data_IF_595953661577
#
_entry.id   IF_595953661577
#
_cell.length_a   1.000
_cell.length_b   1.000
_cell.length_c   1.000
_cell.angle_alpha   90.00
_cell.angle_beta   90.00
_cell.angle_gamma   90.00
#
_symmetry.space_group_name_H-M   'P 1'
#
loop_
_entity.id
_entity.type
_entity.pdbx_description
1 polymer ?
#
# COMPACT_ATOMS: atom_id res chain seq x y z
N UNK A 1 9.07 -12.14 -9.67
CA UNK A 1 9.43 -12.14 -8.49
C UNK A 1 9.94 -13.04 -7.57
N UNK A 2 9.24 -14.88 -8.17
CA UNK A 2 9.97 -16.34 -8.03
C UNK A 2 11.39 -16.35 -7.46
N UNK A 3 11.95 -16.12 -9.25
CA UNK A 3 13.74 -16.04 -8.87
C UNK A 3 14.27 -15.08 -7.95
N UNK A 4 13.92 -14.06 -7.40
CA UNK A 4 13.94 -12.96 -6.30
C UNK A 4 14.43 -13.74 -4.68
N UNK A 5 12.92 -13.96 -4.69
CA UNK A 5 12.94 -14.77 -3.59
C UNK A 5 13.46 -15.92 -3.49
N UNK A 6 13.94 -16.79 -4.42
CA UNK A 6 14.81 -18.05 -4.62
C UNK A 6 16.10 -17.85 -4.29
N UNK A 7 16.61 -16.45 -4.57
CA UNK A 7 17.81 -15.78 -5.10
C UNK A 7 18.18 -15.47 -3.13
N UNK A 8 17.50 -14.93 -2.02
CA UNK A 8 17.28 -14.93 -0.72
C UNK A 8 16.94 -16.22 -0.16
N UNK A 9 16.33 -17.03 -0.38
CA UNK A 9 16.43 -18.01 -0.11
C UNK A 9 17.46 -19.50 -0.14
N UNK A 10 18.80 -18.77 0.41
CA UNK A 10 19.82 -19.98 0.06
C UNK A 10 19.63 -20.94 0.62
N UNK A 11 18.66 -21.43 1.55
CA UNK A 11 18.75 -22.23 2.11
C UNK A 11 17.85 -24.07 1.80
N UNK A 12 17.05 -23.50 0.80
CA UNK A 12 16.18 -24.70 0.00
C UNK A 12 14.52 -24.42 1.26
N UNK A 13 14.75 -24.07 1.99
CA UNK A 13 13.61 -23.89 3.42
C UNK A 13 11.90 -23.72 2.38
N UNK A 14 12.16 -22.94 1.70
CA UNK A 14 10.92 -22.45 0.99
C UNK A 14 10.08 -21.20 1.79
N UNK A 15 10.77 -20.32 2.50
CA UNK A 15 10.95 -19.46 3.35
C UNK A 15 12.35 -18.37 3.46
N UNK A 16 12.00 -17.22 3.55
CA UNK A 16 12.91 -16.05 4.31
C UNK A 16 12.25 -15.49 5.55
N UNK A 17 13.64 -15.08 6.08
CA UNK A 17 13.26 -14.36 7.66
C UNK A 17 12.87 -12.91 7.23
N UNK A 18 12.21 -12.37 7.79
CA UNK A 18 12.49 -10.98 7.87
C UNK A 18 13.32 -10.02 7.73
N UNK A 19 14.82 -10.30 8.39
CA UNK A 19 16.70 -9.95 7.94
C UNK A 19 16.89 -9.96 6.42
N UNK A 20 16.34 -11.46 5.59
CA UNK A 20 16.72 -11.27 4.62
C UNK A 20 15.87 -10.67 3.51
N UNK A 21 14.27 -10.55 3.70
CA UNK A 21 13.44 -9.75 3.44
C UNK A 21 13.99 -7.90 3.19
N UNK A 22 14.30 -7.40 4.55
CA UNK A 22 14.74 -6.04 4.64
C UNK A 22 16.40 -5.94 3.92
N UNK A 23 16.98 -7.22 3.62
CA UNK A 23 18.33 -7.04 3.40
C UNK A 23 18.38 -6.90 1.61
N UNK A 24 17.62 -7.43 1.20
CA UNK A 24 16.78 -7.62 0.03
C UNK A 24 16.60 -6.34 -0.55
N UNK A 25 16.03 -5.62 -0.21
CA UNK A 25 15.03 -4.22 0.07
C UNK A 25 16.47 -3.20 0.31
N UNK A 26 17.68 -3.22 0.64
CA UNK A 26 18.21 -2.38 0.79
C UNK A 26 18.13 -1.12 2.15
N UNK A 27 17.24 -2.09 2.95
CA UNK A 27 16.52 -0.82 4.31
C UNK A 27 16.64 -1.52 5.34
N UNK A 28 16.78 -0.81 5.99
CA UNK A 28 17.33 -0.83 7.20
C UNK A 28 16.12 -0.61 8.34
N UNK A 29 16.22 -1.87 9.88
CA UNK A 29 15.09 -1.94 10.71
C UNK A 29 14.79 -0.28 10.99
N UNK A 30 14.06 0.26 11.02
CA UNK A 30 13.57 1.42 11.35
C UNK A 30 12.22 1.56 11.64
N UNK A 31 11.70 2.31 12.41
CA UNK A 31 9.80 2.62 12.99
C UNK A 31 9.01 2.44 11.72
N UNK A 32 9.47 3.31 10.35
CA UNK A 32 8.63 2.60 9.28
C UNK A 32 9.11 1.38 8.86
N UNK A 33 10.02 0.16 9.36
CA UNK A 33 9.44 -0.85 9.04
C UNK A 33 9.13 -1.92 9.60
N UNK A 34 8.80 -1.56 11.07
CA UNK A 34 7.85 -2.67 12.52
C UNK A 34 6.64 -2.74 11.79
N UNK A 35 5.85 -1.84 11.40
CA UNK A 35 4.28 -1.86 11.03
C UNK A 35 4.22 -2.53 9.61
N UNK A 36 5.36 -2.58 8.70
CA UNK A 36 5.09 -3.24 6.97
C UNK A 36 4.02 -4.14 6.77
N UNK A 37 4.63 -5.10 7.53
CA UNK A 37 3.31 -6.37 7.01
C UNK A 37 2.14 -6.22 7.41
N UNK A 38 2.28 -5.79 8.84
CA UNK A 38 0.36 -5.26 9.05
C UNK A 38 -0.08 -4.37 8.56
N UNK A 39 0.48 -3.28 7.80
CA UNK A 39 0.01 -2.41 7.37
C UNK A 39 -0.12 -2.73 5.66
N UNK A 40 0.03 -4.31 5.36
CA UNK A 40 -0.31 -5.30 3.78
C UNK A 40 -1.14 -6.01 4.35
N UNK A 41 -1.83 -6.05 5.42
CA UNK A 41 -2.65 -7.14 5.68
C UNK A 41 -1.87 -8.64 6.23
N UNK A 42 -0.90 -8.53 6.54
CA UNK A 42 -0.04 -9.88 7.05
C UNK A 42 0.27 -9.51 8.46
N UNK A 43 0.59 -11.32 9.15
CA UNK A 43 0.61 -11.06 10.28
C UNK A 43 1.79 -9.96 11.21
N UNK A 44 1.44 -9.35 12.02
CA UNK A 44 2.43 -8.18 12.34
C UNK A 44 4.00 -8.78 12.63
N UNK A 45 4.08 -9.95 13.68
CA UNK A 45 5.60 -10.68 14.00
C UNK A 45 5.59 -11.69 12.62
N UNK A 46 5.69 -11.44 11.51
CA UNK A 46 6.42 -12.52 10.87
C UNK A 46 7.71 -12.73 11.19
N UNK A 47 7.94 -14.01 10.96
CA UNK A 47 9.42 -14.68 11.56
C UNK A 47 10.45 -14.87 10.22
N UNK A 48 8.97 -15.24 9.34
CA UNK A 48 9.52 -16.34 8.43
C UNK A 48 8.56 -15.91 7.14
N UNK A 49 8.65 -15.47 5.77
CA UNK A 49 7.85 -15.20 5.29
C UNK A 49 7.66 -15.68 4.04
N UNK A 50 6.75 -16.57 3.45
CA UNK A 50 6.34 -17.85 2.56
C UNK A 50 6.51 -17.26 1.04
N UNK A 51 6.30 -17.43 0.28
CA UNK A 51 6.42 -16.90 -1.32
C UNK A 51 5.17 -15.90 -1.49
N UNK A 52 3.98 -16.73 -1.03
CA UNK A 52 2.71 -15.85 -1.20
C UNK A 52 2.55 -14.55 -0.52
N UNK A 53 2.97 -14.83 0.51
CA UNK A 53 3.13 -13.24 1.67
C UNK A 53 4.08 -12.50 1.07
N UNK A 54 5.40 -12.83 0.32
CA UNK A 54 6.05 -12.23 0.06
C UNK A 54 5.80 -10.77 -1.67
N UNK A 55 5.11 -11.59 -2.06
CA UNK A 55 4.24 -11.79 -3.21
C UNK A 55 3.38 -10.13 -2.83
N UNK A 56 2.60 -10.65 -1.70
CA UNK A 56 1.26 -9.38 -1.39
C UNK A 56 2.36 -8.48 -0.44
N UNK A 57 3.14 -8.97 0.02
CA UNK A 57 3.84 -7.70 0.66
C UNK A 57 4.44 -6.46 -0.45
N UNK A 58 5.33 -7.12 -1.45
CA UNK A 58 6.40 -6.59 -2.37
C UNK A 58 4.48 -5.73 -3.62
N UNK A 59 3.84 -6.88 -3.46
CA UNK A 59 2.73 -5.90 -4.90
C UNK A 59 2.17 -5.06 -4.32
N UNK A 60 1.56 -4.87 -3.03
CA UNK A 60 1.17 -4.09 -2.20
C UNK A 60 1.87 -2.84 -1.99
N UNK A 61 3.23 -2.27 -1.71
CA UNK A 61 3.64 -1.82 -1.14
C UNK A 61 4.49 -0.71 -2.49
N UNK A 62 4.71 -1.44 -3.67
CA UNK A 62 4.89 -1.20 -4.72
C UNK A 62 3.93 -0.44 -5.59
N UNK A 63 3.02 -0.49 -5.21
CA UNK A 63 1.48 0.40 -6.09
C UNK A 63 0.64 0.48 -4.89
N UNK A 64 1.28 1.53 -3.60
CA UNK A 64 0.50 2.42 -2.69
C UNK A 64 0.69 3.53 -3.64
N UNK A 65 -0.21 4.51 -3.66
CA UNK A 65 -0.45 5.82 -3.80
C UNK A 65 0.26 6.90 -2.62
N UNK A 66 0.57 8.08 -3.47
CA UNK A 66 1.20 8.85 -2.39
C UNK A 66 0.59 9.33 -0.67
N UNK A 67 -0.68 9.35 -1.10
CA UNK A 67 -1.89 9.32 0.12
C UNK A 67 -1.86 8.09 0.66
N UNK A 68 -1.34 6.49 0.55
CA UNK A 68 -1.55 5.53 1.52
C UNK A 68 0.25 5.52 1.90
N UNK A 69 1.16 5.76 1.29
CA UNK A 69 2.53 6.08 1.80
C UNK A 69 2.43 6.72 3.16
N UNK A 70 1.58 7.86 2.70
CA UNK A 70 1.47 9.00 3.85
C UNK A 70 0.26 8.52 5.20
N UNK A 71 -0.69 7.95 5.06
CA UNK A 71 -1.27 6.96 5.62
C UNK A 71 -0.53 6.48 6.24
N UNK A 72 0.49 5.40 5.72
CA UNK A 72 1.11 4.57 6.42
C UNK A 72 1.56 4.85 7.86
N UNK A 73 2.60 6.22 6.87
CA UNK A 73 3.87 6.52 7.66
C UNK A 73 3.19 7.08 9.03
N UNK A 74 2.08 7.88 8.69
CA UNK A 74 0.71 8.59 9.99
C UNK A 74 0.74 7.31 10.92
N UNK A 75 0.85 6.69 10.41
CA UNK A 75 -0.17 5.42 11.59
C UNK A 75 1.20 4.82 12.03
N UNK A 76 2.38 4.80 12.12
CA UNK A 76 3.33 4.19 12.31
C UNK A 76 4.18 5.51 13.40
N UNK A 77 3.67 6.66 13.29
CA UNK A 77 4.17 7.55 14.27
C UNK A 77 2.99 8.08 15.52
N UNK A 78 1.36 7.99 14.83
CA UNK A 78 0.60 8.42 15.72
C UNK A 78 0.78 6.89 16.82
N UNK A 79 1.41 6.96 17.69
CA UNK A 79 1.59 5.96 18.65
C UNK A 79 0.56 6.15 19.47
N UNK A 80 -0.17 6.73 19.91
CA UNK A 80 -1.28 6.80 20.90
C UNK A 80 -2.33 6.37 20.05
N UNK A 81 -2.39 6.43 18.67
CA UNK A 81 -3.92 6.12 17.94
C UNK A 81 -4.73 7.00 18.15
N UNK A 82 -4.35 8.57 18.69
CA UNK A 82 -4.99 9.36 19.06
C UNK A 82 -5.83 10.13 17.73
N UNK A 83 -5.14 9.49 16.04
CA UNK A 83 -6.02 10.20 15.07
C UNK A 83 -4.97 11.91 14.75
N UNK A 84 -3.94 12.02 15.23
CA UNK A 84 -3.26 13.79 15.44
C UNK A 84 -1.58 12.93 16.10
N UNK A 85 -1.00 13.83 15.17
CA UNK A 85 0.41 13.56 15.56
C UNK A 85 0.75 15.04 17.09
N UNK A 86 0.95 14.61 17.94
CA UNK A 86 1.66 15.56 19.17
C UNK A 86 2.80 16.02 18.63
N UNK A 87 3.36 16.76 19.26
CA UNK A 87 4.66 18.01 19.26
C UNK A 87 6.07 16.62 19.02
N UNK A 88 6.18 15.45 19.84
CA UNK A 88 6.87 14.25 20.63
C UNK A 88 6.83 13.79 18.90
N UNK A 89 5.59 12.64 18.17
CA UNK A 89 5.30 11.85 17.66
C UNK A 89 5.75 12.72 16.41
N UNK A 90 5.85 13.69 15.95
CA UNK A 90 6.20 14.94 14.49
C UNK A 90 7.60 14.95 14.61
N UNK A 91 8.06 15.04 15.85
CA UNK A 91 9.40 14.57 15.96
C UNK A 91 10.20 13.67 15.30
N UNK A 92 9.49 12.56 15.88
CA UNK A 92 9.43 11.07 15.95
C UNK A 92 9.78 10.46 14.44
N UNK A 93 8.39 11.37 13.47
CA UNK A 93 7.86 11.26 12.44
C UNK A 93 9.33 11.73 11.71
N UNK A 94 9.38 12.67 12.04
CA UNK A 94 10.84 14.15 10.83
C UNK A 94 12.26 13.10 11.34
N UNK A 95 12.42 12.65 12.44
CA UNK A 95 13.50 12.01 12.66
C UNK A 95 13.91 10.31 12.18
N UNK A 96 12.93 9.66 12.21
CA UNK A 96 12.57 8.49 11.41
C UNK A 96 12.56 8.14 10.45
N UNK A 97 12.60 9.76 9.85
CA UNK A 97 12.46 9.86 7.90
C UNK A 97 13.89 10.44 7.71
N UNK A 98 14.77 10.67 8.59
CA UNK A 98 15.98 11.09 8.03
C UNK A 98 17.18 10.08 7.64
N UNK A 99 17.41 10.10 6.38
CA UNK A 99 18.58 8.78 6.03
C UNK A 99 19.77 9.45 5.70
N UNK A 100 20.00 10.75 5.58
CA UNK A 100 21.20 11.89 6.51
C UNK A 100 20.75 12.78 6.49
N UNK A 101 21.08 13.59 7.79
CA UNK A 101 21.60 14.07 8.80
C UNK A 101 21.22 15.35 8.48
N UNK A 102 20.76 16.02 7.70
CA UNK A 102 20.46 17.48 7.41
C UNK A 102 19.35 18.51 7.60
N UNK A 103 18.07 17.69 8.31
CA UNK A 103 16.52 18.57 8.46
C UNK A 103 16.55 18.58 9.96
N UNK A 104 16.42 20.08 10.40
CA UNK A 104 15.65 20.27 11.32
C UNK A 104 14.65 21.00 11.12
N UNK A 105 13.64 20.09 11.66
CA UNK A 105 12.08 20.78 11.87
C UNK A 105 12.04 21.27 12.81
N UNK A 106 12.62 22.51 13.11
CA UNK A 106 11.92 23.48 14.48
C UNK A 106 10.06 23.48 14.90
N UNK A 107 10.21 22.65 15.53
CA UNK A 107 8.39 22.56 16.35
C UNK A 107 8.15 22.85 17.10
N UNK A 108 7.03 24.06 17.44
CA UNK A 108 6.88 24.00 18.75
C UNK A 108 5.83 22.96 19.50
N UNK A 109 6.45 22.59 20.78
CA UNK A 109 5.62 21.63 21.50
C UNK A 109 4.41 21.52 21.66
N UNK A 110 3.42 22.45 21.26
CA UNK A 110 2.38 22.83 21.16
C UNK A 110 1.40 22.23 19.79
N UNK A 111 2.06 22.20 18.51
CA UNK A 111 1.70 21.54 17.37
C UNK A 111 1.33 20.12 17.45
N UNK A 112 0.54 20.45 16.89
CA UNK A 112 -0.75 19.02 16.46
C UNK A 112 -1.02 19.14 15.03
N UNK A 113 -0.62 17.85 14.21
CA UNK A 113 -0.73 17.43 13.01
C UNK A 113 -1.11 16.72 12.48
N UNK A 114 -2.78 16.93 11.88
CA UNK A 114 -3.72 15.49 11.11
C UNK A 114 -3.04 15.02 9.85
N UNK A 115 -3.82 13.99 9.41
CA UNK A 115 -3.01 13.10 8.16
C UNK A 115 -3.58 14.30 7.38
N UNK A 116 -4.69 14.86 7.11
CA UNK A 116 -4.90 16.20 5.70
C UNK A 116 -3.76 17.83 6.38
N UNK A 117 -3.77 17.96 7.61
CA UNK A 117 -2.43 19.28 7.68
C UNK A 117 -0.87 18.71 7.26
N UNK A 118 -0.68 17.29 7.27
CA UNK A 118 0.27 16.34 6.58
C UNK A 118 0.58 16.09 5.06
N UNK A 119 -0.88 15.80 4.29
CA UNK A 119 -0.96 15.96 3.18
C UNK A 119 -1.43 17.46 2.29
N UNK A 120 -1.66 18.66 3.11
CA UNK A 120 -1.49 19.23 2.30
C UNK A 120 -0.24 20.40 2.59
N UNK A 121 0.71 19.88 3.45
CA UNK A 121 1.81 20.23 4.36
C UNK A 121 2.85 20.96 3.47
N UNK A 122 3.80 22.23 3.70
CA UNK A 122 4.54 22.75 2.95
C UNK A 122 6.04 22.22 2.17
N UNK A 123 6.43 22.97 1.66
CA UNK A 123 7.77 22.41 1.38
C UNK A 123 8.62 21.49 2.38
N UNK A 124 8.11 21.42 3.79
CA UNK A 124 9.20 20.81 4.53
C UNK A 124 8.17 19.60 4.85
N UNK A 125 7.28 19.53 4.98
CA UNK A 125 6.41 17.94 4.75
C UNK A 125 6.90 17.25 3.67
N UNK A 126 7.20 18.17 2.36
CA UNK A 126 7.32 17.31 1.27
C UNK A 126 8.48 16.53 1.28
N UNK A 127 9.66 17.04 1.99
CA UNK A 127 10.88 16.05 2.63
C UNK A 127 10.89 14.82 3.19
N UNK A 128 9.35 14.86 4.06
CA UNK A 128 9.28 13.57 4.84
C UNK A 128 8.24 12.44 3.68
N UNK A 129 8.31 12.44 2.80
CA UNK A 129 8.22 11.42 1.73
C UNK A 129 9.09 10.85 1.15
N UNK A 130 10.10 11.50 1.31
CA UNK A 130 11.56 11.09 0.67
C UNK A 130 11.85 9.81 0.89
N UNK A 131 11.81 9.42 2.52
CA UNK A 131 11.90 7.84 2.84
C UNK A 131 11.21 6.86 2.25
N UNK A 132 9.71 7.21 2.39
CA UNK A 132 8.67 6.32 1.74
C UNK A 132 8.61 6.49 0.54
N UNK A 133 8.76 7.30 -0.36
CA UNK A 133 9.18 7.13 -1.62
C UNK A 133 10.36 5.90 -1.91
N UNK A 134 11.52 6.54 -0.79
CA UNK A 134 12.95 5.43 -1.17
C UNK A 134 12.41 4.01 -1.00
N UNK A 135 11.86 3.66 0.50
CA UNK A 135 11.48 2.48 0.53
C UNK A 135 10.36 1.71 -0.71
N UNK A 136 9.56 2.64 -1.39
CA UNK A 136 8.56 2.02 -2.33
C UNK A 136 9.44 1.44 -3.34
N UNK A 137 10.84 2.73 -3.95
CA UNK A 137 11.79 2.43 -5.32
C UNK A 137 12.43 0.64 -5.07
N UNK A 138 12.85 0.86 -3.72
CA UNK A 138 13.50 -0.45 -2.90
C UNK A 138 12.70 -1.39 -3.23
N UNK A 139 11.72 -1.46 -3.44
CA UNK A 139 10.66 -2.94 -3.04
C UNK A 139 10.57 -2.75 -5.10
N UNK A 140 10.04 -1.38 -5.66
CA UNK A 140 9.82 -1.77 -7.30
C UNK A 140 11.37 -2.11 -8.07
N UNK A 141 12.33 -1.70 -7.13
CA UNK A 141 13.54 -2.22 -7.89
C UNK A 141 14.14 -3.85 -7.98
N UNK A 142 13.70 -4.71 -6.72
CA UNK A 142 13.35 -5.89 -6.54
C UNK A 142 12.69 -6.95 -7.43
N UNK A 143 12.04 -6.19 -7.97
CA UNK A 143 11.40 -6.81 -9.55
C UNK A 143 9.92 -6.58 -9.80
N UNK A 144 9.65 -6.42 -10.72
CA UNK A 144 10.14 -6.35 -12.54
C UNK A 144 10.63 -5.15 -13.01
N UNK A 145 10.70 -3.94 -12.05
CA UNK A 145 10.63 -2.98 -11.93
C UNK A 145 10.33 -1.76 -11.87
N UNK A 146 10.79 -0.64 -12.26
CA UNK A 146 9.79 0.15 -12.24
C UNK A 146 8.76 0.34 -13.35
N UNK A 147 8.86 0.39 -14.41
CA UNK A 147 7.64 0.19 -15.59
C UNK A 147 6.79 -0.88 -15.13
N UNK A 148 7.19 -1.94 -15.20
CA UNK A 148 6.02 -2.70 -15.12
C UNK A 148 5.04 -2.72 -13.54
N UNK A 149 5.46 -2.15 -12.42
CA UNK A 149 4.61 -1.38 -11.39
C UNK A 149 4.44 -0.42 -11.80
N UNK A 150 4.33 0.70 -12.06
CA UNK A 150 3.72 1.67 -12.99
C UNK A 150 2.38 1.38 -13.32
N UNK A 151 2.70 0.38 -14.45
CA UNK A 151 1.26 -0.52 -14.90
C UNK A 151 0.84 -1.07 -14.53
N UNK A 152 1.11 -1.61 -13.16
CA UNK A 152 0.63 -2.52 -11.98
C UNK A 152 -0.03 -1.18 -11.07
N UNK A 153 0.28 -0.30 -11.10
CA UNK A 153 -0.51 0.63 -10.17
C UNK A 153 -1.06 1.78 -10.76
N UNK A 154 -1.02 1.90 -12.28
CA UNK A 154 -2.16 2.28 -13.21
C UNK A 154 -3.44 1.33 -13.40
N UNK A 155 -3.01 0.01 -13.19
CA UNK A 155 -4.15 -0.65 -13.87
C UNK A 155 -4.99 -0.79 -11.87
N UNK A 156 -4.39 -0.80 -11.26
CA UNK A 156 -4.83 -0.52 -9.24
C UNK A 156 -6.01 0.92 -9.31
N UNK A 157 -5.52 1.65 -9.81
CA UNK A 157 -6.00 3.03 -10.15
C UNK A 157 -7.42 3.07 -10.90
N UNK A 158 -7.15 2.33 -11.99
CA UNK A 158 -8.44 1.84 -12.78
C UNK A 158 -9.79 0.96 -12.36
N UNK A 159 -9.27 0.12 -11.78
CA UNK A 159 -10.26 -0.38 -10.99
C UNK A 159 -11.05 0.55 -10.15
N UNK A 160 -10.27 1.10 -8.90
CA UNK A 160 -10.99 1.86 -8.09
C UNK A 160 -11.55 3.15 -8.71
N UNK A 161 -11.55 3.52 -10.02
CA UNK A 161 -12.00 4.18 -11.07
C UNK A 161 -13.75 3.66 -11.09
N UNK A 162 -13.07 2.36 -11.94
CA UNK A 162 -14.69 1.61 -11.78
C UNK A 162 -16.04 1.27 -10.58
N UNK A 163 -15.07 0.76 -9.95
CA UNK A 163 -15.80 0.80 -8.29
C UNK A 163 -16.27 1.80 -7.70
N UNK A 164 -15.43 2.96 -8.10
CA UNK A 164 -16.34 4.07 -7.44
C UNK A 164 -17.47 4.41 -8.40
N UNK A 165 -17.73 4.15 -10.00
CA UNK A 165 -18.61 4.37 -10.95
C UNK A 165 -19.78 3.38 -10.41
N UNK A 166 -19.25 2.45 -10.00
CA UNK A 166 -20.65 1.30 -9.39
C UNK A 166 -21.21 1.52 -8.49
N UNK A 167 -20.21 2.26 -7.35
CA UNK A 167 -21.33 2.76 -6.30
C UNK A 167 -21.73 4.11 -6.43
N UNK A 168 -22.08 4.81 -7.43
CA UNK A 168 -23.05 5.69 -7.74
C UNK A 168 -23.96 4.85 -8.88
N UNK A 169 -23.71 3.92 -9.75
CA UNK A 169 -24.12 3.78 -10.33
C UNK A 169 -24.94 1.91 -10.19
N UNK A 170 -25.17 1.95 -8.42
CA UNK A 170 -26.31 0.76 -8.05
C UNK A 170 -25.54 -0.79 -8.26
N UNK A 171 -23.91 -0.80 -8.63
CA UNK A 171 -23.36 -2.11 -9.27
C UNK A 171 -23.46 -2.29 -10.77
N UNK A 172 -23.84 -1.02 -11.66
CA UNK A 172 -23.42 -0.92 -13.07
C UNK A 172 -22.20 -0.52 -13.44
N UNK A 173 -21.80 -1.89 -14.60
CA UNK A 173 -20.45 -1.84 -14.86
C UNK A 173 -20.49 -0.66 -15.82
N UNK A 174 -19.20 0.49 -16.30
CA UNK A 174 -19.37 1.05 -17.47
C UNK A 174 -19.09 0.51 -18.65
N UNK A 175 -19.62 0.81 -19.59
CA UNK A 175 -19.95 0.09 -20.67
C UNK A 175 -18.55 -0.17 -21.35
N UNK A 176 -18.15 -1.55 -21.99
CA UNK A 176 -17.31 -1.93 -22.63
C UNK A 176 -17.49 -2.13 -23.63
N UNK A 177 -16.84 -1.30 -24.49
CA UNK A 177 -17.18 -1.91 -26.52
C UNK A 177 -17.38 -3.36 -26.88
N UNK A 178 -17.94 -3.50 -27.42
CA UNK A 178 -18.09 -5.09 -27.97
C UNK A 178 -16.39 -5.50 -28.82
N UNK A 179 -16.13 -4.71 -29.62
CA UNK A 179 -15.03 -5.18 -30.54
C UNK A 179 -13.70 -5.58 -29.56
N UNK A 180 -13.67 -4.40 -28.03
CA UNK A 180 -12.45 -4.97 -27.07
C UNK A 180 -12.73 -6.05 -26.39
N UNK A 181 -14.70 -6.93 -26.36
CA UNK A 181 -14.02 -8.02 -25.92
C UNK A 181 -14.13 -9.27 -26.38
N UNK A 182 -14.19 -9.11 -28.43
CA UNK A 182 -14.19 -9.64 -29.00
C UNK A 182 -12.48 -10.08 -29.37
N UNK A 183 -11.77 -8.94 -29.40
CA UNK A 183 -10.33 -8.34 -29.34
C UNK A 183 -9.51 -9.69 -27.95
N UNK A 184 -9.86 -9.55 -26.69
CA UNK A 184 -9.76 -9.97 -25.48
C UNK A 184 -9.74 -11.28 -25.36
N UNK A 185 -11.12 -12.37 -26.72
CA UNK A 185 -10.67 -13.72 -26.79
C UNK A 185 -9.88 -14.03 -27.21
N UNK A 186 -9.70 -13.31 -28.61
CA UNK A 186 -8.73 -13.77 -29.47
C UNK A 186 -7.75 -13.32 -29.54
N UNK A 187 -6.75 -12.37 -28.93
CA UNK A 187 -5.39 -12.28 -28.62
C UNK A 187 -5.16 -11.71 -27.31
N UNK A 188 -4.34 -12.93 -26.53
CA UNK A 188 -4.93 -12.93 -24.83
C UNK A 188 -4.33 -12.08 -24.11
N UNK A 189 -2.94 -11.54 -24.95
CA UNK A 189 -1.71 -10.99 -24.47
C UNK A 189 -2.21 -9.37 -25.08
N UNK A 190 -3.44 -9.32 -25.97
CA UNK A 190 -3.05 -7.70 -26.11
C UNK A 190 -4.01 -6.43 -24.91
N UNK A 191 -3.83 -5.48 -24.77
CA UNK A 191 -4.39 -4.62 -23.98
C UNK A 191 -5.57 -4.50 -23.75
N UNK A 192 -6.32 -4.94 -24.81
CA UNK A 192 -7.35 -5.36 -24.52
C UNK A 192 -8.23 -6.37 -23.08
N UNK A 193 -7.43 -7.39 -23.26
CA UNK A 193 -7.39 -8.51 -22.16
C UNK A 193 -7.26 -7.81 -20.78
N UNK A 194 -6.26 -6.97 -20.82
CA UNK A 194 -5.51 -5.90 -19.60
C UNK A 194 -7.04 -5.19 -19.24
N UNK A 195 -7.70 -4.58 -19.69
CA UNK A 195 -8.87 -3.76 -19.85
C UNK A 195 -9.78 -4.60 -18.96
N UNK A 196 -10.31 -6.15 -19.86
CA UNK A 196 -11.25 -6.82 -18.95
C UNK A 196 -11.22 -7.32 -18.00
N UNK A 197 -9.79 -7.67 -17.30
CA UNK A 197 -9.09 -8.11 -16.31
C UNK A 197 -8.99 -7.32 -15.33
N UNK A 198 -9.40 -5.69 -15.33
CA UNK A 198 -9.50 -4.52 -15.08
C UNK A 198 -10.79 -4.92 -13.94
N UNK A 199 -11.64 -5.07 -15.06
CA UNK A 199 -13.46 -4.81 -15.02
C UNK A 199 -13.38 -5.76 -13.97
N UNK A 200 -13.29 -7.12 -14.19
CA UNK A 200 -13.49 -8.43 -13.19
C UNK A 200 -12.90 -8.24 -11.58
N UNK A 201 -11.54 -7.63 -11.68
CA UNK A 201 -11.14 -7.38 -10.43
C UNK A 201 -12.38 -6.38 -10.05
N UNK A 202 -12.31 -5.00 -10.47
CA UNK A 202 -13.34 -4.15 -10.24
C UNK A 202 -14.72 -4.61 -9.31
N UNK A 203 -14.92 -5.67 -10.24
CA UNK A 203 -16.41 -6.57 -9.79
C UNK A 203 -16.29 -7.26 -8.48
N UNK A 204 -15.32 -8.17 -8.18
CA UNK A 204 -14.94 -8.67 -6.99
C UNK A 204 -14.86 -7.84 -6.27
N UNK A 205 -13.43 -6.43 -6.16
CA UNK A 205 -13.42 -5.78 -5.31
C UNK A 205 -14.92 -4.78 -4.96
N UNK A 206 -15.45 -4.71 -5.54
CA UNK A 206 -17.05 -4.30 -5.11
C UNK A 206 -17.63 -4.96 -4.42
N UNK A 207 -17.58 -6.19 -4.81
CA UNK A 207 -18.55 -7.09 -3.98
C UNK A 207 -18.21 -7.75 -2.66
N UNK A 208 -16.83 -7.52 -2.69
CA UNK A 208 -16.10 -7.52 -1.16
C UNK A 208 -16.15 -6.37 -0.47
N UNK A 209 -16.39 -4.88 -0.91
CA UNK A 209 -16.58 -3.78 0.35
C UNK A 209 -17.90 -3.97 0.05
N UNK A 210 -18.76 -4.50 -0.39
CA UNK A 210 -20.55 -4.97 0.16
C UNK A 210 -20.56 -5.60 1.03
N UNK A 211 -19.80 -6.77 1.29
CA UNK A 211 -19.80 -7.65 2.20
C UNK A 211 -19.47 -7.10 3.16
N UNK A 212 -18.20 -5.85 3.41
CA UNK A 212 -17.65 -5.87 4.63
C UNK A 212 -18.29 -4.82 5.29
N UNK A 213 -19.51 -3.44 4.88
CA UNK A 213 -20.02 -3.12 5.07
C UNK A 213 -21.18 -3.34 5.52
N UNK A 214 -21.93 -4.92 5.18
CA UNK A 214 -22.71 -5.74 5.38
C UNK A 214 -22.47 -6.02 7.07
N UNK A 215 -21.04 -6.41 7.21
CA UNK A 215 -20.82 -7.25 8.20
C UNK A 215 -20.63 -6.25 9.52
N UNK A 216 -19.94 -4.99 9.08
CA UNK A 216 -20.19 -3.70 9.93
C UNK A 216 -21.64 -3.12 10.60
N UNK A 217 -22.35 -2.95 9.37
CA UNK A 217 -23.55 -2.46 9.84
C UNK A 217 -24.27 -3.69 10.32
N UNK A 218 -24.26 -4.71 10.47
CA UNK A 218 -24.51 -6.06 11.30
C UNK A 218 -24.10 -6.16 12.88
N UNK A 219 -22.57 -5.68 12.88
CA UNK A 219 -21.72 -5.84 14.13
C UNK A 219 -22.44 -4.40 15.17
N UNK A 220 -22.62 -3.26 14.59
CA UNK A 220 -23.27 -1.56 15.15
C UNK A 220 -24.62 -2.31 15.32
N UNK A 221 -25.51 -2.90 14.65
CA UNK A 221 -26.63 -3.35 15.66
C UNK A 221 -26.85 -3.99 16.37
N UNK A 222 -25.83 -5.07 16.58
CA UNK A 222 -25.53 -6.07 17.78
C UNK A 222 -25.20 -4.89 18.81
N UNK A 223 -24.26 -4.02 18.95
CA UNK A 223 -23.63 -3.21 20.22
C UNK A 223 -24.71 -2.36 20.33
N UNK A 224 -25.76 -1.90 19.32
CA UNK A 224 -26.51 -1.10 19.71
C UNK A 224 -27.53 -1.76 20.66
N UNK A 225 -27.94 -3.02 20.69
CA UNK A 225 -29.08 -3.93 21.65
C UNK A 225 -28.22 -4.23 22.98
N UNK A 226 -26.84 -3.76 22.98
CA UNK A 226 -26.06 -4.66 24.68
C UNK A 226 -25.88 -3.43 25.11
#
# INVERSE_FOLDING_TARGET
>A
MRRFFDHEEELGTGDITTNEFFSMLHEQPRQLTKGLFEAVGLVRNLRRIHFDDFVICIATVATWSKSELLHYAFKQFDVDESGVMDGRELRAFCEGLKNDSSFYFENNANTVVDLQDLAKGSSEFQVAFYPLLQLQQSVRSCAPGERFWAKVAQRRQEVEVIVHYMRMHKGELPSLSIFKRILAYLLPSSQANAELAVHKLAILKYAEEERIWQEQAHARAEADKS
#
